data_IF_727689830830
#
_entry.id   IF_727689830830
#
_cell.length_a   1.000
_cell.length_b   1.000
_cell.length_c   1.000
_cell.angle_alpha   90.00
_cell.angle_beta   90.00
_cell.angle_gamma   90.00
#
_symmetry.space_group_name_H-M   'P 1'
#
loop_
_entity.id
_entity.type
_entity.pdbx_description
1 polymer ?
#
# COMPACT_ATOMS: atom_id res chain seq x y z
N UNK A 1 8.99 -15.03 19.43
CA UNK A 1 10.63 -15.01 19.20
C UNK A 1 10.17 -14.28 18.15
N UNK A 2 10.42 -12.86 17.97
CA UNK A 2 9.81 -11.39 17.26
C UNK A 2 11.05 -11.40 16.01
N UNK A 3 11.84 -11.92 15.63
CA UNK A 3 13.01 -11.56 14.18
C UNK A 3 12.32 -10.71 13.40
N UNK A 4 11.17 -11.94 12.16
CA UNK A 4 10.94 -10.64 11.43
C UNK A 4 9.74 -9.72 11.33
N UNK A 5 8.57 -9.65 12.84
CA UNK A 5 8.07 -8.42 12.59
C UNK A 5 9.21 -7.02 13.40
N UNK A 6 10.15 -7.56 13.98
CA UNK A 6 11.06 -6.33 14.15
C UNK A 6 11.50 -5.71 12.80
N UNK A 7 11.58 -6.45 11.70
CA UNK A 7 12.32 -6.54 10.81
C UNK A 7 11.14 -5.50 9.88
N UNK A 8 10.05 -5.62 9.64
CA UNK A 8 8.32 -5.16 9.41
C UNK A 8 8.27 -3.67 10.03
N UNK A 9 8.59 -3.43 11.37
CA UNK A 9 8.27 -2.68 12.01
C UNK A 9 9.42 -2.02 13.36
N UNK A 10 10.33 -1.32 13.37
CA UNK A 10 10.92 -1.54 14.33
C UNK A 10 10.91 -1.12 15.75
N UNK A 11 9.51 0.35 15.79
CA UNK A 11 8.71 0.00 16.85
C UNK A 11 8.09 -0.70 17.07
N UNK A 12 7.55 -2.14 16.52
CA UNK A 12 6.89 -2.72 17.36
C UNK A 12 6.57 -2.81 18.49
N UNK A 13 7.99 -3.27 19.43
CA UNK A 13 7.61 -3.34 20.80
C UNK A 13 6.90 -2.10 21.77
N UNK A 14 7.66 -0.90 21.29
CA UNK A 14 7.17 0.27 21.77
C UNK A 14 5.61 0.76 21.71
N UNK A 15 5.32 0.54 19.85
CA UNK A 15 4.03 0.67 19.85
C UNK A 15 2.91 -0.30 21.07
N UNK A 16 3.58 -1.62 21.21
CA UNK A 16 2.68 -2.54 21.73
C UNK A 16 1.88 -2.37 23.18
N UNK A 17 2.90 -1.79 23.59
CA UNK A 17 3.53 -1.43 25.37
C UNK A 17 2.56 -0.14 25.67
N UNK A 18 2.71 0.98 24.50
CA UNK A 18 1.76 2.23 24.80
C UNK A 18 0.23 2.20 24.51
N UNK A 19 -0.03 1.07 24.06
CA UNK A 19 -1.43 0.69 23.18
C UNK A 19 -1.87 1.50 21.91
N UNK A 20 -0.59 1.78 21.04
CA UNK A 20 -0.59 1.96 19.70
C UNK A 20 -1.05 0.29 18.87
N UNK A 21 -1.39 -0.87 19.08
CA UNK A 21 -1.05 -2.01 18.69
C UNK A 21 -1.61 -1.88 16.86
N UNK A 22 -2.88 -1.10 17.03
CA UNK A 22 -3.16 -0.45 15.53
C UNK A 22 -2.36 0.11 15.03
N UNK A 23 -1.36 0.85 14.71
CA UNK A 23 -0.57 1.48 14.31
C UNK A 23 0.63 0.46 14.21
N UNK A 24 1.08 -0.87 14.59
CA UNK A 24 1.85 -2.01 13.93
C UNK A 24 1.81 -2.44 12.52
N UNK A 25 2.86 -2.26 11.91
CA UNK A 25 2.96 -3.14 10.50
C UNK A 25 3.27 -4.05 10.90
N UNK A 26 2.36 -4.80 10.73
CA UNK A 26 2.49 -6.71 10.99
C UNK A 26 3.26 -7.34 9.90
N UNK A 27 3.75 -8.34 10.30
CA UNK A 27 4.72 -9.31 8.82
C UNK A 27 3.95 -9.96 8.29
N UNK A 28 4.00 -10.10 7.05
CA UNK A 28 3.11 -10.57 5.80
C UNK A 28 3.49 -12.13 5.66
N UNK A 29 4.47 -12.80 6.34
CA UNK A 29 5.26 -14.31 6.19
C UNK A 29 5.96 -14.37 5.08
N UNK A 30 6.03 -12.85 3.76
CA UNK A 30 6.58 -13.30 2.83
C UNK A 30 8.21 -14.19 2.13
N UNK A 31 9.21 -13.82 3.67
CA UNK A 31 10.42 -14.29 3.31
C UNK A 31 11.40 -13.49 2.95
N UNK A 32 10.83 -12.49 2.11
CA UNK A 32 11.80 -11.43 1.53
C UNK A 32 13.10 -11.18 2.19
N UNK A 33 12.93 -10.76 3.79
CA UNK A 33 13.78 -10.44 4.73
C UNK A 33 15.14 -11.87 4.64
N UNK A 34 14.32 -12.79 4.57
CA UNK A 34 15.38 -14.40 4.73
C UNK A 34 15.97 -14.34 3.52
N UNK A 35 15.31 -14.64 2.44
CA UNK A 35 15.65 -14.30 1.03
C UNK A 35 16.95 -13.56 0.43
N UNK A 36 17.07 -12.30 1.12
CA UNK A 36 18.10 -11.22 1.30
C UNK A 36 19.21 -11.27 1.60
N UNK A 37 18.89 -12.25 2.79
CA UNK A 37 19.78 -12.14 4.09
C UNK A 37 20.92 -13.42 3.78
N UNK A 38 19.94 -14.83 2.87
CA UNK A 38 20.84 -15.75 3.00
C UNK A 38 22.16 -15.61 1.27
N UNK A 39 20.99 -14.79 0.47
CA UNK A 39 21.43 -14.61 -0.83
C UNK A 39 22.35 -13.71 -0.84
N UNK A 40 23.38 -12.49 0.14
CA UNK A 40 23.93 -11.93 0.16
C UNK A 40 23.63 -10.41 0.31
N UNK A 41 22.94 -10.11 -0.12
CA UNK A 41 21.79 -8.76 -0.15
C UNK A 41 21.81 -7.80 0.89
N UNK A 42 21.51 -6.93 0.59
CA UNK A 42 20.86 -5.80 1.34
C UNK A 42 19.65 -6.47 2.10
N UNK A 43 19.08 -6.28 3.38
CA UNK A 43 18.21 -6.15 4.15
C UNK A 43 16.75 -5.73 3.28
N UNK A 44 16.08 -6.62 2.87
CA UNK A 44 14.55 -6.00 2.15
C UNK A 44 13.35 -6.65 2.69
N UNK A 45 12.59 -5.67 3.00
CA UNK A 45 10.82 -6.57 3.69
C UNK A 45 9.77 -5.92 2.24
N UNK A 46 9.24 -6.64 2.09
CA UNK A 46 7.75 -6.51 1.19
C UNK A 46 6.56 -5.57 1.71
N UNK A 47 6.59 -5.50 3.29
CA UNK A 47 5.54 -4.55 3.97
C UNK A 47 6.17 -3.18 4.44
N UNK A 48 7.52 -2.99 4.67
CA UNK A 48 8.41 -2.04 5.24
C UNK A 48 9.18 -1.49 4.17
N UNK A 49 8.82 -0.11 3.41
CA UNK A 49 10.33 0.60 2.42
C UNK A 49 11.27 0.92 2.87
N UNK A 50 11.22 1.56 4.59
CA UNK A 50 12.27 1.89 5.33
C UNK A 50 13.02 0.99 5.73
N UNK A 51 12.82 -0.42 6.15
CA UNK A 51 14.10 -1.24 6.79
C UNK A 51 15.43 -0.70 6.07
N UNK A 52 15.85 -0.69 7.03
CA UNK A 52 17.44 -0.46 7.05
C UNK A 52 17.40 1.04 6.81
N UNK A 53 16.43 1.75 7.00
CA UNK A 53 17.14 3.68 6.98
C UNK A 53 17.89 4.15 8.11
N UNK A 54 18.61 5.15 8.35
CA UNK A 54 18.79 5.38 10.07
C UNK A 54 17.87 5.43 10.65
N UNK A 55 16.69 6.50 10.05
CA UNK A 55 15.32 6.60 10.76
C UNK A 55 14.05 6.26 10.88
N UNK A 56 14.02 4.60 10.64
CA UNK A 56 13.23 3.83 10.10
C UNK A 56 12.02 3.63 11.62
N UNK A 57 12.72 3.75 12.67
CA UNK A 57 11.95 3.58 13.83
C UNK A 57 10.82 4.64 14.48
N UNK A 58 9.55 3.75 14.24
CA UNK A 58 8.55 5.11 14.57
C UNK A 58 8.72 5.98 13.15
N UNK A 59 8.92 6.10 11.85
CA UNK A 59 9.12 6.95 11.21
C UNK A 59 7.86 7.99 10.73
N UNK A 60 8.15 9.14 10.61
CA UNK A 60 6.92 10.06 9.94
C UNK A 60 7.50 10.90 9.02
N UNK A 61 6.50 11.10 8.03
CA UNK A 61 7.37 12.17 7.19
C UNK A 61 7.39 13.58 7.32
N UNK A 62 8.35 14.24 7.06
CA UNK A 62 8.39 15.44 7.29
C UNK A 62 7.63 16.40 6.34
N UNK A 63 7.06 17.22 6.91
CA UNK A 63 6.07 18.07 6.54
C UNK A 63 6.45 19.37 5.12
N UNK A 64 5.85 19.10 4.54
CA UNK A 64 6.52 20.29 3.50
C UNK A 64 5.98 21.94 3.41
N UNK A 65 6.64 22.78 2.99
CA UNK A 65 6.18 24.23 3.24
C UNK A 65 5.46 24.49 2.47
N UNK A 66 5.48 23.94 1.23
CA UNK A 66 4.63 24.10 -0.39
C UNK A 66 3.78 22.62 -0.46
N UNK A 67 2.62 22.64 -0.05
CA UNK A 67 1.30 21.65 -0.21
C UNK A 67 0.68 21.99 -1.55
N UNK A 68 0.40 20.96 -1.90
CA UNK A 68 -0.17 20.90 -2.92
C UNK A 68 -1.37 19.95 -3.00
N UNK A 69 -2.18 20.06 -4.18
CA UNK A 69 -3.30 18.84 -4.47
C UNK A 69 -3.08 17.80 -5.26
N UNK A 70 -2.53 16.21 -4.30
CA UNK A 70 -2.49 15.46 -5.28
C UNK A 70 -3.56 14.51 -5.63
N UNK A 71 -3.89 14.20 -6.88
CA UNK A 71 -4.82 13.32 -7.67
C UNK A 71 -3.63 11.79 -7.37
N UNK A 72 -4.41 10.64 -6.79
CA UNK A 72 -3.95 9.35 -7.26
C UNK A 72 -4.81 8.44 -7.42
N UNK A 73 -4.34 7.88 -8.70
CA UNK A 73 -5.12 6.66 -9.57
C UNK A 73 -4.64 5.57 -9.36
N UNK A 74 -5.66 4.63 -8.47
CA UNK A 74 -5.45 3.07 -8.14
C UNK A 74 -5.21 3.30 -6.60
N UNK A 75 -6.10 2.56 -5.94
CA UNK A 75 -6.03 2.23 -4.30
C UNK A 75 -5.49 0.92 -3.82
N UNK A 76 -4.37 0.86 -5.03
CA UNK A 76 -3.79 -0.71 -4.23
C UNK A 76 -2.21 -0.33 -3.44
N UNK A 77 -1.57 -1.23 -2.96
CA UNK A 77 -0.60 -1.12 -2.18
C UNK A 77 -0.01 0.14 -2.72
N UNK A 78 0.44 0.39 -4.09
CA UNK A 78 1.35 1.63 -4.08
C UNK A 78 0.83 3.03 -4.26
N UNK A 79 -0.24 2.92 -4.57
CA UNK A 79 -1.20 4.12 -4.75
C UNK A 79 -1.72 4.87 -3.34
N UNK A 80 -1.38 3.60 -2.61
CA UNK A 80 -1.93 3.42 -0.54
C UNK A 80 -0.69 4.52 0.28
N UNK A 81 0.64 3.97 -0.59
CA UNK A 81 1.75 4.08 0.26
C UNK A 81 1.80 5.16 -0.04
N UNK A 82 2.01 5.74 -1.28
CA UNK A 82 1.70 7.12 -2.10
C UNK A 82 0.68 8.28 -1.52
N UNK A 83 -0.46 7.56 -0.86
CA UNK A 83 -1.37 8.72 -0.54
C UNK A 83 -1.15 8.83 1.23
N UNK A 84 -0.93 8.21 1.66
CA UNK A 84 -0.68 8.34 3.24
C UNK A 84 0.53 9.39 3.59
N UNK A 85 1.69 8.59 2.82
CA UNK A 85 2.94 9.45 2.86
C UNK A 85 2.86 11.03 2.47
N UNK A 86 2.01 11.55 1.22
CA UNK A 86 2.01 12.18 0.44
C UNK A 86 0.97 13.45 1.69
N UNK A 87 0.08 12.61 2.41
CA UNK A 87 -0.76 13.26 2.96
C UNK A 87 -0.25 14.25 4.71
N UNK A 88 0.47 12.75 5.00
CA UNK A 88 1.53 13.42 6.45
C UNK A 88 2.20 14.44 6.10
N UNK A 89 2.54 14.22 4.63
CA UNK A 89 3.59 15.47 4.28
C UNK A 89 3.09 17.00 4.22
N UNK A 90 1.61 17.13 4.40
CA UNK A 90 0.60 18.19 4.38
C UNK A 90 0.18 18.44 3.19
N UNK A 91 -0.11 17.57 2.10
CA UNK A 91 -0.49 17.70 0.78
C UNK A 91 -2.08 17.31 0.82
N UNK A 92 -2.87 18.25 0.05
CA UNK A 92 -3.87 17.69 0.11
C UNK A 92 -4.84 16.30 -1.20
N UNK A 93 -4.88 15.38 -0.59
CA UNK A 93 -4.86 13.93 -1.64
C UNK A 93 -6.21 13.06 -1.59
N UNK A 94 -6.71 13.65 -3.28
CA UNK A 94 -7.04 12.40 -3.55
C UNK A 94 -7.23 11.35 -3.85
N UNK A 95 -7.56 10.06 -3.50
CA UNK A 95 -7.01 8.31 -4.36
C UNK A 95 -8.45 8.36 -4.68
N UNK A 96 -8.39 7.68 -6.25
CA UNK A 96 -9.21 6.88 -7.27
C UNK A 96 -9.07 6.08 -7.21
N UNK A 97 -9.91 4.68 -6.92
CA UNK A 97 -9.92 3.35 -7.23
C UNK A 97 -11.71 2.54 -7.57
N UNK A 98 -11.07 1.61 -8.49
CA UNK A 98 -12.05 1.42 -9.65
C UNK A 98 -12.90 0.16 -8.38
N UNK A 99 -12.42 -0.47 -7.38
CA UNK A 99 -12.95 -1.45 -6.55
C UNK A 99 -13.36 -0.14 -5.46
N UNK A 100 -14.91 -0.93 -4.70
CA UNK A 100 -15.79 -0.37 -3.67
C UNK A 100 -14.43 -0.16 -2.23
N UNK A 101 -12.97 -0.98 -2.21
CA UNK A 101 -12.10 -1.08 -1.21
C UNK A 101 -11.01 -0.42 -1.78
N UNK A 102 -10.13 -0.26 -0.77
CA UNK A 102 -8.86 -0.17 -1.01
C UNK A 102 -8.15 -1.64 -1.19
N UNK A 103 -6.69 -2.07 -1.79
CA UNK A 103 -5.59 -3.15 -1.38
C UNK A 103 -5.62 -3.62 -2.61
N UNK A 104 -6.44 -3.25 -3.73
CA UNK A 104 -6.40 -3.71 -5.06
C UNK A 104 -5.81 -5.35 -5.37
N UNK A 105 -5.04 -5.72 -5.94
CA UNK A 105 -5.10 -7.27 -6.29
C UNK A 105 -4.26 -8.23 -5.25
N UNK A 106 -3.12 -6.94 -4.12
CA UNK A 106 -3.39 -7.89 -2.94
C UNK A 106 -4.50 -8.30 -1.65
N UNK A 107 -5.85 -7.56 -2.41
CA UNK A 107 -6.63 -8.03 -1.57
C UNK A 107 -7.13 -9.70 -1.97
N UNK A 108 -7.32 -9.75 -3.52
CA UNK A 108 -7.47 -11.33 -4.07
C UNK A 108 -6.40 -12.06 -3.75
N UNK A 109 -5.34 -11.93 -3.28
CA UNK A 109 -3.89 -12.92 -2.83
C UNK A 109 -4.21 -13.18 -1.01
N UNK A 110 -4.73 -12.23 -0.50
CA UNK A 110 -4.70 -12.10 0.88
C UNK A 110 -6.36 -12.79 1.39
N UNK A 111 -7.46 -12.98 -0.10
CA UNK A 111 -8.70 -13.88 0.02
C UNK A 111 -8.26 -15.45 0.14
N UNK A 112 -6.83 -15.57 -0.06
CA UNK A 112 -6.40 -17.11 -0.83
C UNK A 112 -6.36 -18.12 0.65
N UNK A 113 -5.93 -19.52 0.48
CA UNK A 113 -5.80 -19.96 1.57
C UNK A 113 -4.43 -19.95 2.48
N UNK A 114 -3.74 -19.36 3.12
CA UNK A 114 -2.61 -19.03 3.80
C UNK A 114 -2.07 -17.59 3.10
N UNK A 115 -2.88 -17.02 2.68
CA UNK A 115 -2.84 -15.44 2.21
C UNK A 115 -3.07 -14.14 2.99
N UNK A 116 -3.75 -14.77 4.12
CA UNK A 116 -4.46 -13.87 4.68
C UNK A 116 -3.56 -12.85 5.65
N UNK A 117 -2.42 -13.21 6.01
CA UNK A 117 -1.57 -12.15 6.53
C UNK A 117 -1.27 -10.82 5.76
N UNK A 118 -1.44 -10.60 4.25
CA UNK A 118 -1.19 -10.39 3.11
C UNK A 118 -2.28 -8.35 3.41
N UNK A 119 -3.42 -9.08 4.13
CA UNK A 119 -4.26 -7.89 4.58
C UNK A 119 -3.64 -6.83 5.17
N UNK A 120 -2.70 -7.36 6.14
CA UNK A 120 -1.72 -6.24 6.99
C UNK A 120 -1.45 -5.10 6.15
N UNK A 121 -0.83 -5.33 4.81
CA UNK A 121 -0.30 -4.19 4.02
C UNK A 121 -1.49 -3.08 3.72
N UNK A 122 -2.74 -3.53 3.36
CA UNK A 122 -3.45 -2.60 2.83
C UNK A 122 -4.40 -1.82 4.21
N UNK A 123 -4.61 -3.18 5.61
CA UNK A 123 -4.71 -2.37 6.76
C UNK A 123 -4.29 -1.39 7.39
N UNK A 124 -2.81 -1.75 7.54
CA UNK A 124 -1.95 -0.41 7.39
C UNK A 124 -2.16 0.47 7.23
N UNK A 125 -1.98 0.70 5.69
CA UNK A 125 -1.66 1.39 4.65
C UNK A 125 -3.46 2.37 4.92
N UNK A 126 -4.28 1.98 4.93
CA UNK A 126 -5.99 2.88 5.52
C UNK A 126 -5.85 3.46 6.27
N UNK A 127 -5.59 2.73 7.40
CA UNK A 127 -5.36 3.38 9.05
C UNK A 127 -4.24 4.63 8.84
N UNK A 128 -3.37 4.75 8.22
CA UNK A 128 -2.52 5.92 7.86
C UNK A 128 -2.71 6.66 6.97
N UNK A 129 -3.57 6.18 6.24
CA UNK A 129 -4.76 7.37 4.93
C UNK A 129 -5.45 8.04 5.96
N UNK A 130 -6.85 7.66 6.33
CA UNK A 130 -7.59 7.68 7.20
C UNK A 130 -7.17 8.74 8.51
N UNK A 131 -5.99 8.36 9.30
CA UNK A 131 -5.60 9.20 10.28
C UNK A 131 -4.87 10.71 9.85
N UNK A 132 -4.52 10.24 8.39
CA UNK A 132 -3.82 12.38 7.81
C UNK A 132 -5.20 12.58 6.65
N UNK A 133 -6.28 11.95 6.66
CA UNK A 133 -7.36 12.55 5.91
C UNK A 133 -7.23 12.91 4.43
N UNK A 134 -6.35 12.06 4.11
CA UNK A 134 -7.05 11.04 2.60
C UNK A 134 -8.02 10.86 2.15
N UNK A 135 -8.97 11.89 1.29
CA UNK A 135 -10.01 11.63 0.79
C UNK A 135 -9.94 10.67 -0.52
N UNK A 136 -11.23 9.67 -0.67
CA UNK A 136 -11.17 8.07 -0.88
C UNK A 136 -12.53 8.83 -2.08
N UNK A 137 -12.28 8.44 -3.53
CA UNK A 137 -13.67 8.03 -4.73
C UNK A 137 -13.54 6.95 -5.13
N UNK A 138 -14.06 5.98 -4.45
CA UNK A 138 -13.79 4.25 -4.72
C UNK A 138 -15.09 3.94 -5.15
N UNK A 139 -15.17 2.67 -6.33
CA UNK A 139 -16.55 2.14 -6.72
C UNK A 139 -16.31 2.43 -8.25
N UNK A 140 -15.42 3.06 -8.58
CA UNK A 140 -15.81 3.41 -10.15
C UNK A 140 -14.42 3.88 -10.58
N UNK A 141 -14.07 3.03 -11.68
CA UNK A 141 -12.74 3.47 -12.68
C UNK A 141 -12.86 4.90 -13.31
N UNK A 142 -11.95 5.70 -12.71
CA UNK A 142 -11.79 6.87 -12.85
C UNK A 142 -11.18 7.51 -14.31
N UNK A 143 -12.00 7.95 -14.73
CA UNK A 143 -11.56 8.57 -16.17
C UNK A 143 -10.50 9.85 -15.98
N UNK A 144 -10.19 10.55 -17.10
CA UNK A 144 -9.02 11.64 -17.19
C UNK A 144 -9.74 12.93 -16.55
N UNK A 145 -11.12 12.99 -16.92
CA UNK A 145 -12.11 14.01 -16.91
C UNK A 145 -12.14 14.26 -15.08
N UNK A 146 -12.55 13.10 -14.20
CA UNK A 146 -12.83 12.56 -13.04
C UNK A 146 -11.57 13.63 -12.36
N UNK A 147 -10.68 13.16 -12.40
CA UNK A 147 -9.29 13.43 -11.98
C UNK A 147 -9.00 14.50 -11.93
N UNK A 148 -9.79 15.29 -12.94
CA UNK A 148 -9.04 16.32 -13.19
C UNK A 148 -9.82 17.60 -12.70
N UNK A 149 -11.54 17.33 -12.16
CA UNK A 149 -12.15 17.85 -11.68
C UNK A 149 -11.97 18.46 -10.23
N UNK A 150 -10.86 17.44 -9.59
CA UNK A 150 -10.38 17.66 -8.29
C UNK A 150 -8.97 18.73 -8.40
N UNK A 151 -8.40 19.29 -9.44
CA UNK A 151 -7.53 20.19 -9.80
C UNK A 151 -6.38 19.86 -9.65
N UNK A 152 -6.10 18.89 -9.47
CA UNK A 152 -4.57 18.25 -8.94
C UNK A 152 -3.87 19.44 -9.46
N UNK A 153 -2.42 19.76 -8.35
CA UNK A 153 -1.24 20.31 -9.09
C UNK A 153 -0.34 18.95 -9.58
N UNK A 154 -0.48 17.73 -8.92
CA UNK A 154 0.31 16.76 -9.30
C UNK A 154 -0.87 15.46 -9.48
N UNK A 155 -0.11 14.51 -10.37
CA UNK A 155 -0.86 13.52 -10.45
C UNK A 155 -0.20 11.95 -10.35
N UNK A 156 -0.41 10.80 -9.40
CA UNK A 156 0.16 9.79 -9.81
C UNK A 156 -0.53 8.36 -10.20
N UNK A 157 0.23 8.08 -11.36
CA UNK A 157 -0.30 6.77 -11.50
C UNK A 157 -0.01 5.42 -11.36
N UNK A 158 -0.60 4.75 -10.27
CA UNK A 158 -1.06 3.00 -9.85
C UNK A 158 -1.80 2.48 -10.02
N UNK A 159 -2.45 2.37 -11.06
CA UNK A 159 -3.56 1.67 -11.56
C UNK A 159 -2.99 -0.18 -11.35
N UNK A 160 -2.18 0.01 -11.11
CA UNK A 160 -1.11 -1.66 -11.12
C UNK A 160 -0.89 -2.08 -12.27
N UNK A 161 -1.10 -3.64 -12.51
CA UNK A 161 -1.36 -4.61 -14.15
C UNK A 161 -2.55 -5.28 -14.23
N UNK A 162 -2.60 -5.30 -15.31
CA UNK A 162 -3.31 -6.30 -15.83
C UNK A 162 -2.61 -7.72 -16.06
N UNK A 163 -3.17 -8.86 -16.50
CA UNK A 163 -2.79 -10.47 -16.16
C UNK A 163 -2.33 -10.31 -17.70
N UNK A 164 -1.14 -10.83 -18.16
CA UNK A 164 -1.05 -11.30 -19.45
C UNK A 164 -1.34 -12.45 -19.48
N UNK A 165 -2.39 -13.01 -20.59
CA UNK A 165 -2.40 -14.49 -20.33
C UNK A 165 -2.04 -15.49 -21.28
N UNK A 166 -1.47 -16.69 -21.02
CA UNK A 166 -1.00 -17.59 -22.45
C UNK A 166 -1.56 -17.46 -23.41
N UNK A 167 -0.57 -17.62 -24.45
CA UNK A 167 -1.32 -17.43 -26.05
C UNK A 167 -2.06 -19.07 -26.01
N UNK A 168 -1.99 -19.91 -25.26
CA UNK A 168 -2.68 -21.11 -25.27
C UNK A 168 -3.95 -21.34 -24.56
N UNK A 169 -3.77 -20.32 -23.39
CA UNK A 169 -5.30 -20.10 -22.74
C UNK A 169 -6.34 -19.41 -23.87
N UNK A 170 -7.82 -20.37 -23.87
CA UNK A 170 -9.02 -20.14 -24.85
C UNK A 170 -9.42 -18.97 -24.47
N UNK A 171 -10.25 -18.06 -25.41
CA UNK A 171 -10.66 -17.27 -25.15
C UNK A 171 -11.72 -16.72 -24.14
N UNK A 172 -12.04 -18.29 -23.92
CA UNK A 172 -13.73 -17.47 -23.22
C UNK A 172 -13.20 -17.83 -21.57
N UNK A 173 -11.52 -17.72 -21.20
CA UNK A 173 -11.19 -17.86 -19.86
C UNK A 173 -10.80 -16.53 -19.64
N UNK A 174 -10.21 -15.75 -20.71
CA UNK A 174 -9.21 -14.22 -21.01
C UNK A 174 -10.78 -13.18 -20.57
N UNK A 175 -11.52 -13.33 -20.78
CA UNK A 175 -12.85 -12.55 -20.85
C UNK A 175 -13.87 -12.67 -19.30
N UNK A 176 -13.17 -14.09 -18.49
CA UNK A 176 -14.08 -13.98 -17.44
C UNK A 176 -14.07 -12.95 -16.68
N UNK A 177 -15.22 -12.72 -15.77
CA UNK A 177 -15.46 -11.23 -14.88
C UNK A 177 -15.22 -11.37 -13.63
N UNK A 178 -14.03 -12.68 -13.64
CA UNK A 178 -13.21 -13.56 -12.55
C UNK A 178 -12.02 -12.48 -11.75
N UNK A 179 -12.04 -11.78 -12.30
CA UNK A 179 -10.79 -10.26 -11.87
C UNK A 179 -11.33 -9.43 -11.55
N UNK A 180 -12.23 -8.39 -10.67
CA UNK A 180 -12.66 -7.27 -10.87
C UNK A 180 -11.59 -6.33 -10.66
#
# INVERSE_FOLDING_TARGET
MLGRPLVTDAAWGVKAVSGREADIRYCVSCNTCWGAIVGGSTLACDNNPRVGSDNEVDWQPERTTTPKKIAIVGAGPAGMEAAWIAAARGHEVTVFGASTDVGGKTRLHAALPGGESLSSVYDYQRLRADKVGVRFVLGARARAADVLEVSPDAVVLASGSTPAWPAWLPDEYRDAEWFP
#
